data_IF_992313985185
#
_entry.id   IF_992313985185
#
_cell.length_a   1.000
_cell.length_b   1.000
_cell.length_c   1.000
_cell.angle_alpha   90.00
_cell.angle_beta   90.00
_cell.angle_gamma   90.00
#
_symmetry.space_group_name_H-M   'P 1'
#
loop_
_entity.id
_entity.type
_entity.pdbx_description
1 polymer ?
#
# COMPACT_ATOMS: atom_id res chain seq x y z
N UNK A 1 25.64 26.09 -22.91
CA UNK A 1 25.78 27.46 -22.77
C UNK A 1 24.25 27.80 -23.15
N UNK A 2 23.17 27.38 -24.26
CA UNK A 2 22.03 27.72 -24.54
C UNK A 2 20.83 27.28 -23.67
N UNK A 3 21.57 26.61 -22.53
CA UNK A 3 20.26 25.57 -21.87
C UNK A 3 19.90 26.55 -20.11
N UNK A 4 21.15 27.84 -20.33
CA UNK A 4 20.72 28.95 -19.21
C UNK A 4 20.25 29.81 -19.21
N UNK A 5 20.69 30.45 -21.32
CA UNK A 5 19.90 31.55 -21.70
C UNK A 5 18.59 31.55 -21.94
N UNK A 6 18.19 29.84 -21.99
CA UNK A 6 16.83 29.90 -22.70
C UNK A 6 15.96 29.20 -21.03
N UNK A 7 16.31 29.58 -20.25
CA UNK A 7 16.08 28.60 -18.36
C UNK A 7 15.47 27.62 -18.57
N UNK A 8 16.20 26.95 -19.83
CA UNK A 8 15.50 25.13 -19.55
C UNK A 8 15.67 24.24 -18.10
N UNK A 9 16.44 24.95 -17.26
CA UNK A 9 16.27 24.32 -16.00
C UNK A 9 14.87 24.39 -15.60
N UNK A 10 14.38 25.53 -15.85
CA UNK A 10 13.30 26.15 -15.07
C UNK A 10 12.07 25.45 -15.48
N UNK A 11 12.28 25.31 -17.13
CA UNK A 11 11.14 24.33 -17.68
C UNK A 11 11.28 23.13 -17.15
N UNK A 12 12.26 22.40 -16.95
CA UNK A 12 12.25 21.35 -16.35
C UNK A 12 12.17 20.75 -14.57
N UNK A 13 12.32 21.88 -13.91
CA UNK A 13 11.12 21.74 -12.70
C UNK A 13 10.17 21.86 -12.95
N UNK A 14 9.46 22.97 -13.89
CA UNK A 14 8.04 22.85 -13.99
C UNK A 14 7.45 21.29 -14.66
N UNK A 15 7.85 21.01 -15.38
CA UNK A 15 7.64 19.45 -15.75
C UNK A 15 7.63 18.67 -14.91
N UNK A 16 8.93 19.10 -14.00
CA UNK A 16 8.78 18.15 -12.40
C UNK A 16 7.29 18.42 -11.79
N UNK A 17 7.38 19.03 -12.14
CA UNK A 17 5.93 19.51 -10.88
C UNK A 17 4.87 19.20 -11.52
N UNK A 18 4.89 18.68 -12.57
CA UNK A 18 3.48 17.72 -12.96
C UNK A 18 3.57 16.63 -12.83
N UNK A 19 4.45 16.17 -12.86
CA UNK A 19 4.72 14.56 -12.63
C UNK A 19 4.00 14.26 -11.66
N UNK A 20 3.19 12.51 -11.32
CA UNK A 20 2.76 11.85 -10.20
C UNK A 20 3.65 10.75 -9.15
N UNK A 21 4.83 10.75 -9.53
CA UNK A 21 5.78 10.24 -8.62
C UNK A 21 7.16 10.48 -8.60
N UNK A 22 7.61 9.89 -7.50
CA UNK A 22 9.40 10.89 -6.99
C UNK A 22 9.94 10.41 -8.33
N UNK A 23 10.22 9.72 -9.22
CA UNK A 23 11.22 8.64 -10.14
C UNK A 23 10.84 9.59 -10.95
N UNK A 24 9.79 9.59 -11.60
CA UNK A 24 9.03 11.23 -12.69
C UNK A 24 9.96 12.26 -12.63
N UNK A 25 10.03 13.00 -11.51
CA UNK A 25 9.67 14.14 -10.92
C UNK A 25 11.79 14.28 -11.58
N UNK A 26 12.10 13.41 -11.16
CA UNK A 26 13.62 12.85 -10.72
C UNK A 26 14.62 12.93 -12.56
N UNK A 27 13.23 12.22 -13.10
CA UNK A 27 13.63 11.83 -14.52
C UNK A 27 13.09 13.35 -15.37
N UNK A 28 11.92 14.17 -15.61
CA UNK A 28 12.17 15.63 -15.78
C UNK A 28 13.05 16.54 -15.56
N UNK A 29 13.70 16.41 -14.41
CA UNK A 29 14.99 17.11 -13.89
C UNK A 29 16.17 17.02 -14.94
N UNK A 30 16.57 15.50 -15.29
CA UNK A 30 17.62 14.56 -15.61
C UNK A 30 17.39 15.26 -17.29
N UNK A 31 16.37 16.18 -17.64
CA UNK A 31 16.09 15.61 -19.15
C UNK A 31 17.58 16.94 -19.84
N UNK A 32 18.26 16.17 -20.93
CA UNK A 32 18.92 16.98 -21.78
C UNK A 32 18.71 17.09 -23.29
N UNK A 33 18.79 17.97 -23.78
CA UNK A 33 18.77 18.72 -25.22
C UNK A 33 19.25 17.43 -25.92
N UNK A 34 18.87 17.07 -26.98
CA UNK A 34 19.06 15.95 -27.77
C UNK A 34 19.16 16.90 -29.42
N UNK A 35 19.99 15.85 -30.51
CA UNK A 35 20.56 16.25 -31.48
C UNK A 35 19.95 15.31 -32.52
N UNK A 36 19.54 13.64 -32.02
CA UNK A 36 19.32 12.68 -32.52
C UNK A 36 18.22 12.60 -33.32
N UNK A 37 17.93 12.99 -34.52
CA UNK A 37 16.58 12.82 -35.34
C UNK A 37 15.50 12.01 -34.74
N UNK A 38 15.71 11.04 -34.74
CA UNK A 38 15.38 9.76 -34.45
C UNK A 38 14.69 9.65 -33.35
N UNK A 39 15.71 10.04 -32.14
CA UNK A 39 14.69 10.52 -30.70
C UNK A 39 13.81 11.41 -30.53
N UNK A 40 14.17 12.45 -30.94
CA UNK A 40 13.56 13.56 -31.12
C UNK A 40 12.33 13.20 -31.84
N UNK A 41 12.10 12.54 -32.91
CA UNK A 41 10.85 12.13 -33.40
C UNK A 41 9.85 11.36 -32.25
N UNK A 42 10.48 10.09 -31.75
CA UNK A 42 10.20 9.37 -30.63
C UNK A 42 9.52 10.04 -29.65
N UNK A 43 10.23 10.40 -29.59
CA UNK A 43 9.88 11.21 -27.68
C UNK A 43 8.14 11.98 -28.13
N UNK A 44 8.55 13.02 -29.42
CA UNK A 44 7.53 13.96 -29.82
C UNK A 44 6.05 13.11 -29.94
N UNK A 45 6.30 11.95 -30.80
CA UNK A 45 5.57 10.85 -31.20
C UNK A 45 4.62 10.43 -29.43
N UNK A 46 5.98 10.22 -28.61
CA UNK A 46 5.14 9.28 -27.33
C UNK A 46 4.13 10.31 -26.63
N UNK A 47 4.65 11.79 -26.71
CA UNK A 47 4.43 12.96 -25.92
C UNK A 47 3.02 13.11 -26.30
N UNK A 48 2.92 13.15 -28.16
CA UNK A 48 1.59 13.37 -28.50
C UNK A 48 0.48 12.05 -28.33
N UNK A 49 1.19 11.36 -28.65
CA UNK A 49 -0.09 10.04 -28.08
C UNK A 49 -0.76 9.99 -26.40
N UNK A 50 0.66 10.35 -25.56
CA UNK A 50 0.08 10.80 -24.25
C UNK A 50 -0.99 12.18 -23.92
N UNK A 51 -1.03 12.78 -24.57
CA UNK A 51 -1.86 13.76 -25.30
C UNK A 51 -3.52 13.53 -25.30
N UNK A 52 -3.20 12.86 -26.82
CA UNK A 52 -4.46 12.02 -27.10
C UNK A 52 -5.24 11.16 -26.60
N UNK A 53 -4.54 10.24 -25.86
CA UNK A 53 -5.05 9.34 -24.75
C UNK A 53 -5.72 10.51 -23.33
N UNK A 54 -4.65 11.41 -22.77
CA UNK A 54 -5.63 12.34 -21.92
C UNK A 54 -7.17 12.89 -22.43
N UNK A 55 -6.80 13.39 -23.67
CA UNK A 55 -8.40 13.71 -24.25
C UNK A 55 -9.21 12.82 -24.34
N UNK A 56 -9.19 11.78 -24.60
CA UNK A 56 -10.20 9.98 -24.45
C UNK A 56 -11.09 10.21 -23.29
N UNK A 57 -10.22 10.73 -22.10
CA UNK A 57 -10.49 10.65 -20.76
C UNK A 57 -10.33 9.39 -20.04
N UNK A 58 -9.44 9.10 -20.40
CA UNK A 58 -9.10 8.01 -19.73
C UNK A 58 -7.96 7.97 -18.88
N UNK A 59 -7.47 8.03 -17.61
CA UNK A 59 -6.46 8.67 -17.16
C UNK A 59 -5.65 6.91 -16.88
N UNK A 60 -4.33 7.60 -16.38
CA UNK A 60 -3.07 6.77 -16.01
C UNK A 60 -3.33 6.70 -14.43
N UNK A 61 -3.10 5.50 -14.15
CA UNK A 61 -2.38 5.05 -12.52
C UNK A 61 -0.79 5.13 -12.29
N UNK A 62 -1.02 5.85 -11.43
CA UNK A 62 0.41 5.81 -10.75
C UNK A 62 0.93 5.07 -9.02
N UNK A 63 0.26 4.60 -8.59
CA UNK A 63 0.52 4.04 -7.55
C UNK A 63 0.64 5.05 -6.49
N UNK A 64 1.52 4.47 -5.48
CA UNK A 64 1.40 5.86 -4.43
C UNK A 64 3.05 6.72 -4.83
N UNK A 65 2.93 8.26 -4.35
CA UNK A 65 3.97 8.68 -4.83
C UNK A 65 5.47 8.51 -3.45
N UNK A 66 5.75 7.15 -3.76
CA UNK A 66 7.14 7.27 -3.23
C UNK A 66 8.16 6.57 -3.53
N UNK A 67 9.66 6.60 -3.31
CA UNK A 67 10.78 6.01 -3.88
C UNK A 67 10.64 4.44 -2.94
N UNK A 68 10.71 3.84 -4.12
CA UNK A 68 10.74 1.99 -3.94
C UNK A 68 11.93 1.64 -4.07
N UNK A 69 12.97 2.27 -4.55
CA UNK A 69 14.49 1.77 -4.56
C UNK A 69 15.05 1.59 -3.18
N UNK A 70 14.57 1.93 -2.36
CA UNK A 70 15.17 1.37 -0.89
C UNK A 70 14.74 0.10 -0.27
N UNK A 71 13.82 0.05 -0.37
CA UNK A 71 12.44 -0.72 -0.15
C UNK A 71 12.57 -1.95 -0.78
N UNK A 72 12.51 -1.78 -2.17
CA UNK A 72 13.48 -3.31 -2.94
C UNK A 72 14.70 -3.67 -2.47
N UNK A 73 15.52 -2.76 -2.51
CA UNK A 73 16.62 -2.75 -1.88
C UNK A 73 17.20 -3.72 -0.48
N UNK A 74 16.10 -3.13 0.32
CA UNK A 74 16.14 -3.99 1.56
C UNK A 74 15.15 -5.13 1.50
N UNK A 75 14.64 -5.37 0.61
CA UNK A 75 13.69 -6.73 0.77
C UNK A 75 14.87 -7.92 -0.19
N UNK A 76 15.46 -7.55 -1.07
CA UNK A 76 16.56 -7.83 -1.61
C UNK A 76 17.76 -8.80 -0.50
N UNK A 77 18.36 -7.62 0.32
CA UNK A 77 18.87 -8.27 1.36
C UNK A 77 18.64 -9.29 2.37
N UNK A 78 17.03 -9.99 2.43
CA UNK A 78 16.27 -10.16 3.08
C UNK A 78 15.58 -9.49 4.52
N UNK A 79 15.76 -8.52 4.04
CA UNK A 79 15.16 -7.36 5.57
C UNK A 79 13.47 -7.59 5.21
N UNK A 80 13.34 -7.36 6.62
CA UNK A 80 11.72 -7.20 6.38
C UNK A 80 10.89 -6.08 6.13
N UNK A 81 9.74 -5.93 5.12
CA UNK A 81 8.96 -5.45 5.05
C UNK A 81 7.96 -4.72 5.89
N UNK A 82 7.77 -3.73 5.94
CA UNK A 82 6.19 -3.54 7.20
C UNK A 82 4.79 -3.60 6.29
N UNK A 83 3.95 -4.11 6.51
CA UNK A 83 2.73 -4.29 6.02
C UNK A 83 1.83 -2.97 5.14
N UNK A 84 2.47 -1.41 5.79
CA UNK A 84 2.31 -0.24 5.15
C UNK A 84 2.75 -0.47 4.01
N UNK A 85 4.44 -0.95 3.95
CA UNK A 85 4.99 -0.39 2.78
C UNK A 85 4.42 -2.04 1.66
N UNK A 86 4.64 -2.83 2.42
CA UNK A 86 3.69 -3.91 1.26
C UNK A 86 2.25 -3.17 0.76
N UNK A 87 1.78 -3.05 1.47
CA UNK A 87 0.52 -2.33 1.31
C UNK A 87 1.01 -1.70 -0.23
N UNK A 88 1.62 -0.53 0.35
CA UNK A 88 2.25 0.25 -1.07
C UNK A 88 2.98 0.03 -2.41
N UNK A 89 3.49 -1.66 -2.40
CA UNK A 89 3.67 -2.09 -3.29
C UNK A 89 2.96 -2.53 -4.13
N UNK A 90 2.12 -3.54 -3.97
CA UNK A 90 0.45 -3.69 -3.96
C UNK A 90 -0.08 -2.74 -4.91
N UNK A 91 -0.64 -1.58 -4.28
CA UNK A 91 -0.88 -0.14 -5.35
C UNK A 91 -0.04 -0.01 -6.48
N UNK A 92 1.04 -0.13 -6.29
CA UNK A 92 1.55 -0.11 -7.73
C UNK A 92 2.29 -0.57 -8.73
N UNK A 93 1.62 -2.43 -7.90
CA UNK A 93 1.72 -3.48 -8.93
C UNK A 93 0.13 -3.32 -9.82
N UNK A 94 -0.61 -2.86 -8.95
CA UNK A 94 -2.25 -2.97 -9.62
C UNK A 94 -2.36 -1.38 -10.05
N UNK A 95 -1.86 -0.34 -10.24
CA UNK A 95 -1.59 0.44 -11.29
C UNK A 95 -0.96 0.08 -12.53
N UNK A 96 0.14 -0.85 -12.84
CA UNK A 96 1.18 -1.04 -13.44
C UNK A 96 0.34 -1.82 -14.17
N UNK A 97 -0.73 -2.97 -13.36
CA UNK A 97 -1.46 -3.73 -14.35
C UNK A 97 -2.87 -3.44 -15.16
N UNK A 98 -3.17 -1.84 -14.39
CA UNK A 98 -3.99 -1.71 -14.64
C UNK A 98 -4.06 -0.69 -16.07
N UNK A 99 -2.54 -0.31 -15.74
CA UNK A 99 -2.75 0.63 -17.31
C UNK A 99 -1.57 -0.29 -18.06
N UNK A 100 -0.97 -1.37 -18.00
CA UNK A 100 -0.89 -2.19 -19.41
C UNK A 100 -2.07 -2.82 -20.02
N UNK A 101 -3.11 -2.78 -18.73
CA UNK A 101 -4.36 -3.19 -19.52
C UNK A 101 -5.18 -2.46 -20.55
N UNK A 102 -5.12 -1.47 -19.78
CA UNK A 102 -6.53 -0.01 -20.47
C UNK A 102 -4.93 -0.11 -21.67
N UNK A 103 -4.08 0.43 -22.18
CA UNK A 103 -2.87 0.90 -23.03
C UNK A 103 -2.89 -0.02 -24.36
N UNK A 104 -3.12 -1.69 -23.37
CA UNK A 104 -3.18 -2.54 -24.59
C UNK A 104 -4.53 -2.59 -24.99
N UNK A 105 -5.36 -1.92 -24.48
CA UNK A 105 -7.10 -2.26 -25.12
C UNK A 105 -6.90 -0.68 -26.46
N UNK A 106 -5.85 -0.26 -26.67
CA UNK A 106 -6.36 0.97 -27.39
C UNK A 106 -5.25 0.79 -28.58
N UNK A 107 -5.63 0.97 -29.76
CA UNK A 107 -5.69 0.71 -31.32
C UNK A 107 -4.42 2.24 -31.53
N UNK A 108 -5.00 3.47 -31.01
CA UNK A 108 -4.37 4.59 -31.49
C UNK A 108 -3.11 5.00 -30.63
N UNK A 109 -2.59 4.75 -29.78
CA UNK A 109 -1.28 4.41 -29.58
C UNK A 109 -0.30 3.97 -28.85
N UNK A 110 0.05 3.43 -30.09
CA UNK A 110 0.89 2.57 -30.14
C UNK A 110 2.45 2.54 -29.24
N UNK A 111 2.92 3.66 -29.26
CA UNK A 111 4.14 4.04 -28.21
C UNK A 111 3.88 3.94 -26.60
N UNK A 112 2.82 3.96 -26.40
CA UNK A 112 2.34 4.02 -25.18
C UNK A 112 2.09 2.66 -24.71
N UNK A 113 1.16 1.89 -25.91
CA UNK A 113 0.89 0.24 -25.63
C UNK A 113 2.47 -0.16 -25.61
N UNK A 114 3.39 -0.12 -26.18
CA UNK A 114 4.80 -0.37 -26.33
C UNK A 114 5.56 -0.22 -25.00
N UNK A 115 5.56 1.03 -24.66
CA UNK A 115 5.76 0.95 -23.51
C UNK A 115 5.11 0.26 -22.03
N UNK A 116 4.02 0.18 -22.27
CA UNK A 116 3.03 -0.62 -21.38
C UNK A 116 3.55 -2.26 -21.59
N UNK A 117 3.46 -2.89 -22.49
CA UNK A 117 4.23 -3.98 -23.04
C UNK A 117 5.08 -4.26 -21.93
N UNK A 118 6.43 -3.75 -21.85
CA UNK A 118 7.57 -3.77 -20.90
C UNK A 118 7.28 -3.88 -19.70
N UNK A 119 6.04 -3.20 -18.67
CA UNK A 119 5.49 -3.93 -17.40
C UNK A 119 5.45 -4.98 -17.10
N UNK A 120 6.09 -5.98 -16.07
CA UNK A 120 5.98 -6.85 -15.80
C UNK A 120 4.26 -7.18 -15.21
N UNK A 121 4.10 -8.42 -15.94
CA UNK A 121 3.02 -9.10 -14.79
C UNK A 121 2.95 -9.83 -13.81
N UNK A 122 2.94 -8.89 -12.86
CA UNK A 122 3.08 -9.80 -11.19
C UNK A 122 1.63 -9.92 -10.38
N UNK A 123 1.11 -10.12 -11.19
CA UNK A 123 -0.80 -10.82 -10.35
C UNK A 123 -0.86 -11.50 -9.84
N UNK A 124 0.03 -12.69 -9.63
CA UNK A 124 0.12 -13.55 -8.57
C UNK A 124 0.84 -12.87 -6.91
N UNK A 125 1.94 -12.12 -7.21
CA UNK A 125 2.23 -11.05 -6.34
C UNK A 125 1.09 -10.33 -5.84
N UNK A 126 0.92 -9.55 -6.94
CA UNK A 126 -0.65 -8.51 -6.39
C UNK A 126 -1.59 -9.35 -5.37
N UNK A 127 -2.02 -10.31 -5.71
CA UNK A 127 -3.09 -11.32 -5.08
C UNK A 127 -2.47 -12.12 -3.51
N UNK A 128 -1.48 -12.22 -3.27
CA UNK A 128 -0.70 -12.85 -2.42
C UNK A 128 -0.72 -11.91 -1.45
N UNK A 129 -0.06 -10.70 -1.76
CA UNK A 129 -0.10 -9.23 -0.87
C UNK A 129 -1.58 -9.04 -0.35
N UNK A 130 -2.47 -8.44 -1.14
CA UNK A 130 -3.36 -8.32 -1.05
C UNK A 130 -4.34 -9.67 0.08
N UNK A 131 -4.17 -10.83 0.15
CA UNK A 131 -4.85 -11.62 0.66
C UNK A 131 -4.20 -11.89 1.85
N UNK A 132 -2.69 -11.30 2.54
CA UNK A 132 -2.24 -11.55 3.54
C UNK A 132 -2.55 -10.14 4.11
N UNK A 133 -2.22 -9.13 3.57
CA UNK A 133 -2.39 -7.90 4.36
C UNK A 133 -3.51 -6.07 3.85
N UNK A 134 -3.73 -5.76 4.52
CA UNK A 134 -5.33 -4.72 4.58
C UNK A 134 -5.07 -3.47 4.15
N UNK A 135 -5.69 -2.80 3.99
CA UNK A 135 -5.12 -1.07 3.58
C UNK A 135 -4.39 -0.37 4.79
N UNK A 136 -4.77 -0.86 5.61
CA UNK A 136 -4.20 -0.15 6.80
C UNK A 136 -2.75 -0.77 7.00
N UNK A 137 -2.61 -1.81 6.44
CA UNK A 137 -1.08 -2.20 6.45
C UNK A 137 -0.85 -3.33 7.73
N UNK A 138 -2.26 -3.57 8.26
CA UNK A 138 -2.34 -4.79 9.08
C UNK A 138 -2.51 -6.61 8.48
N UNK A 139 -1.91 -7.29 8.88
CA UNK A 139 -2.02 -8.53 8.59
C UNK A 139 -2.99 -9.28 8.71
N UNK A 140 -3.77 -9.93 7.61
CA UNK A 140 -5.04 -9.96 7.51
C UNK A 140 -5.52 -11.37 8.45
N UNK A 141 -6.23 -12.35 8.74
CA UNK A 141 -6.37 -13.54 9.04
C UNK A 141 -5.85 -14.59 8.08
N UNK A 142 -6.83 -14.42 7.16
CA UNK A 142 -5.89 -15.15 5.87
C UNK A 142 -4.71 -15.10 5.28
N UNK A 143 -4.11 -14.41 5.89
CA UNK A 143 -2.26 -14.11 5.80
C UNK A 143 -1.77 -15.70 5.64
N UNK A 144 -1.78 -16.53 6.54
CA UNK A 144 -1.75 -18.02 6.67
C UNK A 144 -2.83 -18.77 7.58
N UNK A 145 -2.86 -20.16 7.26
CA UNK A 145 -3.32 -20.91 8.08
C UNK A 145 -3.42 -20.94 9.04
N UNK A 146 -2.23 -21.36 9.86
CA UNK A 146 -1.34 -21.59 11.35
C UNK A 146 -2.27 -20.03 11.78
N UNK A 147 -1.61 -18.55 11.35
CA UNK A 147 -2.10 -17.16 12.21
C UNK A 147 -3.48 -16.88 12.19
N UNK A 148 -4.54 -17.68 11.47
CA UNK A 148 -5.77 -17.77 11.44
C UNK A 148 -6.53 -19.05 12.28
N UNK A 149 -6.12 -20.07 12.48
CA UNK A 149 -5.78 -21.04 13.79
C UNK A 149 -5.97 -20.83 14.78
N UNK A 150 -4.57 -19.35 15.28
CA UNK A 150 -4.13 -19.36 16.34
C UNK A 150 -5.08 -18.14 16.63
N UNK A 151 -5.36 -17.10 16.12
CA UNK A 151 -6.40 -16.30 16.27
C UNK A 151 -7.66 -16.46 16.75
N UNK A 152 -7.99 -17.22 16.24
CA UNK A 152 -9.24 -18.29 16.43
C UNK A 152 -9.24 -19.14 18.22
N UNK A 153 -8.01 -19.51 18.17
CA UNK A 153 -8.17 -19.75 19.54
C UNK A 153 -8.09 -18.84 20.91
N UNK A 154 -6.88 -18.18 20.41
CA UNK A 154 -7.42 -16.92 20.91
C UNK A 154 -8.50 -16.09 21.73
N UNK A 155 -9.52 -15.70 20.38
CA UNK A 155 -10.56 -15.35 20.35
C UNK A 155 -11.75 -16.23 21.55
N UNK A 156 -11.36 -17.64 21.14
CA UNK A 156 -12.31 -18.50 22.15
C UNK A 156 -11.99 -18.54 23.38
N UNK A 157 -10.40 -18.56 23.96
CA UNK A 157 -10.08 -18.10 24.83
C UNK A 157 -10.30 -17.09 25.79
N UNK A 158 -10.63 -16.04 24.91
CA UNK A 158 -10.97 -14.88 25.48
C UNK A 158 -12.42 -15.33 25.59
N UNK A 159 -13.40 -15.22 24.87
CA UNK A 159 -14.68 -15.95 24.96
C UNK A 159 -15.13 -16.65 26.84
N UNK A 160 -14.20 -17.65 26.31
CA UNK A 160 -14.27 -18.47 27.53
C UNK A 160 -14.08 -18.11 29.18
N UNK A 161 -12.90 -16.99 29.36
CA UNK A 161 -12.42 -16.51 30.26
C UNK A 161 -13.30 -15.65 30.19
N UNK A 162 -14.26 -14.58 29.67
CA UNK A 162 -15.90 -13.90 29.56
C UNK A 162 -16.75 -14.64 30.40
N UNK A 163 -17.08 -15.23 29.82
CA UNK A 163 -18.47 -15.97 30.38
C UNK A 163 -17.52 -16.67 31.69
N UNK A 164 -16.19 -17.29 32.21
CA UNK A 164 -16.21 -17.68 33.57
C UNK A 164 -16.50 -16.64 34.37
N UNK A 165 -15.99 -15.08 34.05
CA UNK A 165 -16.00 -14.49 34.73
C UNK A 165 -16.83 -13.57 35.01
N UNK A 166 -18.22 -13.60 34.11
CA UNK A 166 -19.40 -12.75 34.03
C UNK A 166 -20.28 -13.84 34.84
N UNK A 167 -19.96 -15.53 35.01
CA UNK A 167 -20.50 -16.32 36.39
C UNK A 167 -19.85 -16.39 37.56
N UNK A 168 -18.38 -15.82 37.94
CA UNK A 168 -18.10 -15.88 38.92
C UNK A 168 -18.53 -14.14 39.49
N UNK A 169 -19.20 -12.92 38.71
CA UNK A 169 -19.57 -11.90 39.15
C UNK A 169 -20.72 -12.41 39.34
N UNK A 170 -21.49 -12.89 38.62
CA UNK A 170 -23.30 -13.43 39.02
C UNK A 170 -23.37 -13.69 40.52
N UNK A 171 -22.52 -14.97 40.62
CA UNK A 171 -22.72 -15.77 41.97
C UNK A 171 -22.19 -14.79 43.22
N UNK A 172 -21.28 -14.37 42.80
CA UNK A 172 -20.77 -13.22 44.07
C UNK A 172 -21.20 -11.84 44.38
N UNK A 173 -21.90 -11.59 43.17
CA UNK A 173 -23.23 -10.62 43.52
C UNK A 173 -24.61 -10.77 44.35
N UNK A 174 -24.71 -12.45 44.38
CA UNK A 174 -25.69 -13.09 44.73
C UNK A 174 -25.43 -13.54 46.37
N UNK A 175 -24.29 -13.23 46.99
CA UNK A 175 -23.56 -13.64 48.10
C UNK A 175 -23.25 -12.08 48.49
N UNK A 176 -23.37 -11.00 47.84
CA UNK A 176 -23.67 -9.56 48.49
C UNK A 176 -21.83 -9.43 48.53
N UNK A 177 -21.09 -9.84 48.29
CA UNK A 177 -19.66 -9.69 47.94
C UNK A 177 -18.53 -8.65 47.36
N UNK A 178 -19.44 -8.46 46.54
CA UNK A 178 -19.06 -7.45 45.28
C UNK A 178 -19.42 -6.30 45.69
N UNK A 179 -18.08 -5.42 45.60
CA UNK A 179 -17.76 -3.47 45.54
C UNK A 179 -18.52 -2.90 44.77
N UNK A 180 -18.33 -3.72 43.56
CA UNK A 180 -18.93 -2.92 42.34
C UNK A 180 -19.39 -4.25 41.17
N UNK A 181 -20.52 -4.60 40.33
CA UNK A 181 -20.63 -5.06 39.70
C UNK A 181 -19.78 -5.42 38.23
N UNK A 182 -18.63 -4.95 38.40
CA UNK A 182 -17.38 -4.92 37.16
C UNK A 182 -16.11 -5.63 36.99
N UNK A 183 -16.11 -5.88 35.65
CA UNK A 183 -15.01 -6.65 35.47
C UNK A 183 -13.88 -5.64 35.06
N UNK A 184 -12.69 -5.66 35.09
CA UNK A 184 -11.73 -4.41 35.22
C UNK A 184 -10.45 -5.68 34.88
N UNK A 185 -9.62 -4.98 34.35
CA UNK A 185 -8.17 -5.62 33.79
C UNK A 185 -6.98 -4.74 34.72
N UNK A 186 -6.34 -5.72 35.30
CA UNK A 186 -5.29 -5.04 36.01
C UNK A 186 -3.82 -5.83 36.01
N UNK A 187 -2.79 -5.62 35.33
CA UNK A 187 -1.65 -5.70 35.00
C UNK A 187 -2.10 -7.14 34.27
N UNK A 188 -3.02 -7.76 33.12
CA UNK A 188 -2.85 -8.02 32.26
C UNK A 188 -3.90 -9.04 32.40
N UNK A 189 -4.54 -9.13 34.15
CA UNK A 189 -5.17 -10.38 34.81
C UNK A 189 -6.73 -9.51 34.68
N UNK A 190 -7.88 -9.84 34.57
CA UNK A 190 -8.84 -9.75 34.42
C UNK A 190 -9.30 -9.85 36.22
N UNK A 191 -10.08 -9.15 36.93
CA UNK A 191 -10.35 -8.56 38.41
C UNK A 191 -11.62 -8.44 38.39
N UNK A 192 -12.48 -9.10 40.02
CA UNK A 192 -13.87 -8.51 40.05
C UNK A 192 -13.34 -7.60 41.57
N UNK A 193 -13.51 -6.58 41.69
CA UNK A 193 -13.48 -5.83 42.99
C UNK A 193 -14.61 -6.27 44.16
N UNK A 194 -14.02 -7.17 45.40
CA UNK A 194 -14.34 -7.43 46.18
C UNK A 194 -14.51 -6.13 47.84
N UNK A 195 -15.46 -6.27 48.36
CA UNK A 195 -15.66 -5.52 49.58
C UNK A 195 -14.25 -5.78 50.69
N UNK A 196 -13.99 -5.13 51.13
CA UNK A 196 -12.38 -4.98 52.17
C UNK A 196 -13.01 -5.47 53.23
N UNK A 197 -14.46 -6.18 53.76
CA UNK A 197 -14.69 -6.45 54.82
C UNK A 197 -14.34 -8.34 54.87
N UNK A 198 -14.44 -8.65 53.14
CA UNK A 198 -14.65 -9.55 52.59
C UNK A 198 -13.45 -10.26 52.27
N UNK A 199 -12.11 -9.90 52.91
CA UNK A 199 -10.73 -10.26 52.20
C UNK A 199 -10.83 -11.19 53.47
#
# INVERSE_FOLDING_TARGET
FAGSLLEFDQVKEQIAGYTKTVVGGERSRSLVPTKDLLEIVTRLQETSEARQYLEIGSGLEFGPDQDFRELLQRALLGGLLRGEELFAVRELLRAARFNRTELGRQVEVPMLTGISENLPELSDLERVISGAISPAGEVLDNASPVLHNLRQEVRQAQNRLNEIMERNLRRLQRAEVVQEPLITQRNGRMVLLIKSEMR
#
